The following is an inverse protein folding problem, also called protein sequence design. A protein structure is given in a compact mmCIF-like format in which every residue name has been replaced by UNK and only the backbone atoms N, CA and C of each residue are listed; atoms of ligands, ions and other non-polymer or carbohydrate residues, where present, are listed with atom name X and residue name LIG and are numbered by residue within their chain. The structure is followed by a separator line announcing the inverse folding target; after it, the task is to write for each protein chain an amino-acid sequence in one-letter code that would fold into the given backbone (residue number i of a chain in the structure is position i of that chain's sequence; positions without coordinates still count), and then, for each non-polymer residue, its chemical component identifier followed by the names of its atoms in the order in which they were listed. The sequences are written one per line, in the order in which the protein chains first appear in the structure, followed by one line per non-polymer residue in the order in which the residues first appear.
data_IF_048133602931
#
_entry.id   IF_048133602931
#
_cell.length_a   1.000
_cell.length_b   1.000
_cell.length_c   1.000
_cell.angle_alpha   90.00
_cell.angle_beta   90.00
_cell.angle_gamma   90.00
#
_symmetry.space_group_name_H-M   'P 1'
#
loop_
_entity.id
_entity.type
_entity.pdbx_description
1 polymer ?
#
# COMPACT_ATOMS: atom_id res chain seq x y z
N UNK A 1 2.05 -22.18 24.32
CA UNK A 1 2.42 -20.71 23.27
C UNK A 1 0.81 -20.45 22.76
N UNK A 2 -0.11 -20.09 23.00
CA UNK A 2 -1.56 -19.52 22.30
C UNK A 2 -0.48 -18.29 21.25
N UNK A 3 -1.91 -18.19 20.33
CA UNK A 3 -1.55 -17.17 19.09
C UNK A 3 -2.25 -16.27 19.72
N UNK A 4 -0.92 -14.71 19.90
CA UNK A 4 -1.94 -13.29 20.61
C UNK A 4 -2.68 -12.95 19.49
N UNK A 5 -3.69 -12.97 19.69
CA UNK A 5 -4.70 -11.93 18.97
C UNK A 5 -4.78 -10.73 18.81
N UNK A 6 -4.32 -10.21 18.06
CA UNK A 6 -4.40 -8.57 17.97
C UNK A 6 -6.02 -7.88 18.42
N UNK A 7 -6.01 -6.82 19.77
CA UNK A 7 -7.37 -6.55 19.64
C UNK A 7 -7.84 -5.89 18.75
N UNK A 8 -8.73 -6.66 17.66
CA UNK A 8 -9.56 -5.95 16.80
C UNK A 8 -9.74 -4.42 17.19
N UNK A 9 -9.60 -3.11 16.54
CA UNK A 9 -10.56 -2.25 16.63
C UNK A 9 -12.19 -2.61 16.98
N UNK A 10 -13.11 -2.52 17.28
CA UNK A 10 -14.31 -2.99 16.89
C UNK A 10 -14.79 -1.81 16.89
N UNK A 11 -15.51 -1.83 15.86
CA UNK A 11 -16.16 -1.06 14.85
C UNK A 11 -17.35 -1.67 14.87
N UNK A 12 -18.43 -0.90 15.55
CA UNK A 12 -20.16 -1.66 14.67
C UNK A 12 -20.85 -1.09 13.07
N UNK A 13 -21.39 -2.02 12.91
CA UNK A 13 -22.53 -1.28 12.07
C UNK A 13 -22.77 -0.27 12.05
N UNK A 14 -22.91 1.09 11.90
CA UNK A 14 -23.59 2.05 11.64
C UNK A 14 -22.48 2.84 13.00
N UNK A 15 -21.64 2.77 13.62
CA UNK A 15 -20.79 3.64 14.53
C UNK A 15 -20.24 4.90 13.78
N UNK A 16 -20.00 4.31 12.24
CA UNK A 16 -18.91 5.14 11.55
C UNK A 16 -19.81 6.53 11.00
N UNK A 17 -19.60 7.72 10.79
CA UNK A 17 -19.62 8.79 10.35
C UNK A 17 -20.54 8.62 8.89
N UNK A 18 -21.21 9.30 8.41
CA UNK A 18 -21.87 9.34 6.91
C UNK A 18 -20.54 9.65 5.72
N UNK A 19 -20.09 8.43 5.31
CA UNK A 19 -19.19 8.10 3.95
C UNK A 19 -17.79 7.17 4.60
N UNK A 20 -18.17 6.58 5.78
CA UNK A 20 -17.24 5.89 6.33
C UNK A 20 -18.10 4.21 6.42
N UNK A 21 -17.01 3.04 6.38
CA UNK A 21 -17.43 2.05 6.69
C UNK A 21 -16.70 1.40 7.39
N UNK A 22 -17.05 0.16 8.48
CA UNK A 22 -16.57 0.13 9.57
C UNK A 22 -15.54 -1.37 8.65
N UNK A 23 -14.30 -1.34 8.88
CA UNK A 23 -13.34 -2.71 8.74
C UNK A 23 -12.34 -3.11 9.27
N UNK A 24 -10.99 -3.82 9.34
CA UNK A 24 -10.52 -4.38 10.03
C UNK A 24 -9.81 -3.45 11.21
N UNK A 25 -10.07 -2.35 10.41
CA UNK A 25 -8.78 -0.84 11.75
C UNK A 25 -9.72 0.11 12.15
N UNK A 26 -11.18 -0.42 11.95
CA UNK A 26 -12.21 0.87 12.45
C UNK A 26 -13.12 1.15 11.06
N UNK A 27 -13.11 2.83 11.40
CA UNK A 27 -13.85 3.50 10.42
C UNK A 27 -13.16 3.97 9.33
N UNK A 28 -13.60 3.32 8.00
CA UNK A 28 -12.34 3.84 6.47
C UNK A 28 -13.27 4.39 5.76
N UNK A 29 -12.98 5.20 4.61
CA UNK A 29 -14.03 6.08 3.60
C UNK A 29 -14.47 5.11 2.87
N UNK A 30 -16.05 5.03 2.24
CA UNK A 30 -16.48 4.05 1.62
C UNK A 30 -16.48 4.70 -0.05
N UNK A 31 -15.99 4.18 -0.37
CA UNK A 31 -15.30 4.19 -1.74
C UNK A 31 -16.56 3.79 -2.32
N UNK A 32 -17.39 4.90 -2.88
CA UNK A 32 -18.55 4.30 -4.06
C UNK A 32 -17.61 4.25 -5.48
N UNK A 33 -17.52 3.07 -5.65
CA UNK A 33 -17.30 2.70 -7.06
C UNK A 33 -18.25 3.25 -7.90
N UNK A 34 -17.72 4.38 -8.67
CA UNK A 34 -18.81 5.03 -9.63
C UNK A 34 -18.86 3.51 -10.32
N UNK A 35 -19.59 2.73 -10.62
CA UNK A 35 -19.70 1.91 -11.86
C UNK A 35 -20.00 3.08 -12.90
N UNK A 36 -18.82 3.40 -14.13
CA UNK A 36 -18.89 3.78 -15.29
C UNK A 36 -20.03 3.05 -15.94
N UNK A 37 -21.23 3.40 -15.78
CA UNK A 37 -22.45 3.17 -16.34
C UNK A 37 -22.31 3.38 -17.68
N UNK A 38 -21.59 2.50 -18.74
CA UNK A 38 -21.30 2.68 -20.41
C UNK A 38 -22.40 2.51 -21.06
N UNK A 39 -23.72 3.49 -21.17
CA UNK A 39 -24.69 3.32 -21.59
C UNK A 39 -24.35 4.55 -22.39
N UNK A 40 -23.33 4.34 -23.60
CA UNK A 40 -23.51 5.44 -24.89
C UNK A 40 -23.84 4.20 -25.75
N UNK A 41 -24.95 3.79 -26.38
CA UNK A 41 -25.73 3.44 -27.64
C UNK A 41 -25.70 4.67 -28.18
N UNK A 42 -24.52 5.04 -29.04
CA UNK A 42 -24.36 6.12 -30.10
C UNK A 42 -23.86 5.58 -31.13
N UNK A 43 -25.13 4.94 -31.79
CA UNK A 43 -25.37 4.64 -33.40
C UNK A 43 -24.28 5.55 -34.15
N UNK A 44 -23.15 4.80 -34.71
CA UNK A 44 -22.23 4.82 -35.77
C UNK A 44 -22.58 6.50 -36.34
N UNK A 45 -22.51 7.53 -36.78
CA UNK A 45 -22.31 8.53 -37.62
C UNK A 45 -21.08 8.30 -38.22
N UNK A 46 -21.08 8.08 -39.83
CA UNK A 46 -19.63 8.17 -40.50
C UNK A 46 -19.24 9.55 -39.99
N UNK A 47 -17.84 9.39 -39.52
CA UNK A 47 -16.90 10.56 -39.60
C UNK A 47 -16.36 11.88 -38.93
N UNK A 48 -16.09 11.35 -37.82
CA UNK A 48 -15.59 11.87 -36.86
C UNK A 48 -14.94 11.11 -35.87
N UNK A 49 -13.32 11.93 -35.47
CA UNK A 49 -12.06 11.50 -35.10
C UNK A 49 -12.62 10.62 -33.58
N UNK A 50 -11.97 9.50 -33.43
CA UNK A 50 -12.40 8.57 -32.11
C UNK A 50 -11.67 9.44 -30.95
N UNK A 51 -12.82 9.76 -30.40
CA UNK A 51 -12.44 10.94 -29.09
C UNK A 51 -12.12 9.24 -28.24
N UNK A 52 -11.06 8.66 -28.44
CA UNK A 52 -10.41 7.65 -27.22
C UNK A 52 -10.55 8.18 -25.87
N UNK A 53 -11.00 7.98 -24.80
CA UNK A 53 -10.90 8.52 -23.51
C UNK A 53 -9.46 8.33 -23.61
N UNK A 54 -8.31 9.52 -23.52
CA UNK A 54 -7.02 9.26 -22.81
C UNK A 54 -7.15 8.11 -20.95
N UNK A 55 -6.78 7.14 -21.52
CA UNK A 55 -6.49 6.48 -20.26
C UNK A 55 -5.38 7.28 -19.43
N UNK A 56 -5.56 8.03 -18.17
CA UNK A 56 -4.33 8.92 -17.73
C UNK A 56 -4.36 7.76 -17.00
N UNK A 57 -2.85 7.21 -17.31
CA UNK A 57 -1.85 6.82 -16.51
C UNK A 57 -1.39 7.47 -15.18
N UNK A 58 -1.85 6.42 -14.38
CA UNK A 58 -1.78 6.91 -13.03
C UNK A 58 -0.54 6.89 -12.52
N UNK A 59 -0.31 8.32 -11.75
CA UNK A 59 1.13 8.46 -11.14
C UNK A 59 1.28 7.24 -10.23
N UNK A 60 2.83 7.03 -9.96
CA UNK A 60 3.08 5.61 -9.01
C UNK A 60 2.18 5.96 -7.48
N UNK A 61 2.30 7.61 -6.88
CA UNK A 61 1.64 8.04 -5.96
C UNK A 61 -0.18 7.55 -5.64
N UNK A 62 -0.23 8.05 -6.97
CA UNK A 62 -2.29 7.79 -7.15
C UNK A 62 -2.55 6.47 -7.28
N UNK A 63 -1.37 5.04 -7.83
CA UNK A 63 -1.69 4.02 -7.58
C UNK A 63 -1.29 3.38 -6.62
N UNK A 64 -0.32 3.82 -5.77
CA UNK A 64 0.09 3.40 -4.27
C UNK A 64 -1.27 3.79 -3.22
N UNK A 65 -1.87 5.32 -2.66
CA UNK A 65 -3.22 6.01 -2.08
C UNK A 65 -4.37 5.04 -2.93
N UNK A 66 -4.24 4.78 -4.17
CA UNK A 66 -5.76 3.53 -4.75
C UNK A 66 -6.03 2.47 -4.03
N UNK A 67 -4.52 1.52 -3.82
CA UNK A 67 -5.00 0.53 -3.29
C UNK A 67 -4.93 0.95 -1.93
N UNK A 68 -4.28 1.65 -0.94
CA UNK A 68 -4.64 1.82 0.45
C UNK A 68 -6.14 2.26 0.62
N UNK A 69 -6.63 2.99 -0.18
CA UNK A 69 -8.23 3.40 -0.23
C UNK A 69 -9.10 1.73 -0.12
N UNK A 70 -8.52 1.18 -1.36
CA UNK A 70 -9.07 -0.06 -1.76
C UNK A 70 -8.88 -1.50 -0.65
N UNK A 71 -8.14 -1.14 0.07
CA UNK A 71 -8.06 -2.15 1.18
C UNK A 71 -8.63 -1.70 2.89
N UNK A 72 -9.35 -0.42 2.40
CA UNK A 72 -9.99 -0.15 3.77
C UNK A 72 -9.14 0.65 4.52
N UNK A 73 -8.08 1.27 4.49
CA UNK A 73 -7.55 1.69 5.35
C UNK A 73 -8.10 3.20 5.71
N UNK A 74 -7.79 3.38 7.20
CA UNK A 74 -8.20 4.59 7.85
C UNK A 74 -7.75 6.16 7.22
N UNK A 75 -7.64 6.82 7.82
CA UNK A 75 -7.25 7.95 7.36
C UNK A 75 -5.76 8.68 7.61
N UNK A 76 -5.76 8.46 9.10
CA UNK A 76 -4.43 8.32 9.36
C UNK A 76 -3.36 7.45 8.50
N UNK A 77 -3.61 6.21 8.32
CA UNK A 77 -2.91 5.40 7.36
C UNK A 77 -2.73 6.03 6.01
N UNK A 78 -3.96 6.77 5.83
CA UNK A 78 -3.72 7.12 3.76
C UNK A 78 -2.48 7.84 3.59
N UNK A 79 -2.52 9.02 5.29
CA UNK A 79 -1.34 10.09 4.85
C UNK A 79 -0.03 9.41 4.43
N UNK A 80 0.28 7.78 4.53
CA UNK A 80 1.65 7.56 4.50
C UNK A 80 1.53 6.73 3.42
N UNK A 81 0.47 6.67 2.28
CA UNK A 81 0.17 6.03 1.50
C UNK A 81 0.51 6.53 0.02
N UNK A 82 2.14 7.21 0.19
CA UNK A 82 2.66 7.73 -0.96
C UNK A 82 4.08 7.77 -0.60
N UNK A 83 4.66 7.20 -1.80
CA UNK A 83 6.55 7.69 -1.73
C UNK A 83 6.93 8.93 -0.63
N UNK A 84 6.68 9.62 -0.59
CA UNK A 84 6.85 10.71 -0.17
C UNK A 84 7.11 10.93 1.49
N UNK A 85 5.51 10.61 1.71
CA UNK A 85 5.14 10.20 2.98
C UNK A 85 5.27 9.08 3.56
N UNK A 86 5.44 7.46 2.86
CA UNK A 86 5.84 6.42 3.63
C UNK A 86 7.27 6.75 3.46
N UNK A 87 7.89 6.47 5.25
CA UNK A 87 9.03 6.55 5.88
C UNK A 87 9.60 5.77 6.81
N UNK A 88 11.08 5.94 6.74
CA UNK A 88 11.12 4.82 7.93
C UNK A 88 10.50 5.10 9.54
N UNK A 89 10.66 6.52 9.35
CA UNK A 89 10.21 7.50 11.06
C UNK A 89 8.74 7.29 10.71
N UNK A 90 7.83 7.01 9.92
CA UNK A 90 6.79 7.08 9.95
C UNK A 90 6.24 5.75 10.36
N UNK A 91 7.10 4.76 9.66
CA UNK A 91 6.69 3.21 10.33
C UNK A 91 7.41 3.19 11.96
N UNK A 92 7.98 3.87 12.23
CA UNK A 92 8.92 3.93 13.48
C UNK A 92 7.78 4.21 14.33
N UNK A 93 7.47 5.66 13.93
CA UNK A 93 6.36 6.23 15.21
C UNK A 93 4.83 5.18 14.73
N UNK A 94 4.76 4.39 14.02
CA UNK A 94 3.45 2.81 13.98
C UNK A 94 3.79 2.02 14.93
N UNK A 95 4.92 1.32 15.13
CA UNK A 95 5.38 0.73 16.06
C UNK A 95 5.55 1.18 17.31
N UNK A 96 5.79 2.48 17.89
CA UNK A 96 6.07 3.13 19.08
C UNK A 96 4.76 3.37 19.51
N UNK A 97 3.65 3.13 18.66
CA UNK A 97 1.85 3.50 18.74
C UNK A 97 2.13 5.31 19.33
N UNK A 98 2.95 6.00 18.43
CA UNK A 98 2.86 7.56 18.71
C UNK A 98 2.38 7.96 17.44
N UNK A 99 1.91 7.52 16.38
CA UNK A 99 1.07 7.38 15.52
C UNK A 99 -0.30 7.05 15.55
N UNK A 100 -1.06 7.78 14.86
CA UNK A 100 -2.71 7.29 14.44
C UNK A 100 -2.87 6.39 13.93
N UNK A 101 -2.05 5.69 13.33
CA UNK A 101 -2.16 4.45 12.48
C UNK A 101 -1.45 3.41 13.24
N UNK A 102 -1.75 2.60 12.98
CA UNK A 102 -1.77 1.15 14.01
C UNK A 102 -0.53 -0.08 12.91
N UNK A 103 0.24 -0.17 14.00
CA UNK A 103 1.28 -1.06 13.16
C UNK A 103 0.84 -2.06 12.43
N UNK A 104 -0.57 -3.06 12.73
CA UNK A 104 -0.75 -4.04 12.11
C UNK A 104 -1.71 -3.40 10.56
N UNK A 105 -1.41 -2.26 10.21
CA UNK A 105 -1.69 -1.38 8.90
C UNK A 105 -0.35 -1.67 7.82
N UNK A 106 0.87 -1.54 8.86
CA UNK A 106 1.92 -1.02 7.65
C UNK A 106 2.10 -2.48 6.94
N UNK A 107 1.82 -3.85 6.90
CA UNK A 107 1.49 -4.76 6.02
C UNK A 107 0.69 -4.37 4.61
N UNK A 108 -0.71 -4.18 5.27
CA UNK A 108 -1.14 -3.74 3.57
C UNK A 108 -0.77 -2.57 2.85
N UNK A 109 0.31 -1.64 3.81
CA UNK A 109 0.81 0.06 3.48
C UNK A 109 2.05 -0.66 2.31
N UNK A 110 2.79 -1.59 2.71
CA UNK A 110 3.90 -2.20 2.18
C UNK A 110 3.38 -3.12 0.94
N UNK A 111 2.78 -4.05 1.32
CA UNK A 111 1.93 -4.32 -0.33
C UNK A 111 1.43 -3.67 -1.60
N UNK A 112 0.63 -2.39 -0.88
CA UNK A 112 0.51 -1.18 -1.70
C UNK A 112 1.69 -0.80 -2.35
N UNK A 113 2.93 -0.02 -1.68
CA UNK A 113 3.91 0.50 -2.26
C UNK A 113 4.37 -0.61 -3.53
N UNK A 114 4.43 -1.78 -3.08
CA UNK A 114 5.52 -2.65 -3.90
C UNK A 114 4.22 -2.93 -4.76
N UNK A 115 3.19 -2.89 -5.00
CA UNK A 115 1.97 -3.78 -5.71
C UNK A 115 2.22 -4.90 -5.74
N UNK A 116 2.24 -5.74 -4.82
CA UNK A 116 1.81 -7.17 -4.44
C UNK A 116 3.01 -7.71 -5.61
N UNK A 117 4.45 -7.13 -5.71
CA UNK A 117 5.32 -8.06 -6.86
C UNK A 117 6.72 -8.20 -5.97
N UNK A 118 7.29 -9.11 -6.45
CA UNK A 118 8.53 -9.65 -6.32
C UNK A 118 9.79 -8.70 -6.75
N UNK A 119 10.30 -7.71 -5.96
CA UNK A 119 11.39 -6.30 -6.03
C UNK A 119 12.47 -7.42 -5.56
N UNK A 120 12.95 -8.56 -4.79
CA UNK A 120 14.29 -8.85 -4.44
C UNK A 120 15.51 -9.06 -5.60
N UNK A 121 15.38 -8.88 -6.82
CA UNK A 121 16.58 -9.04 -7.65
C UNK A 121 16.72 -7.32 -7.50
N UNK A 122 15.89 -6.38 -7.53
CA UNK A 122 16.34 -4.97 -7.35
C UNK A 122 16.79 -4.38 -5.80
N UNK A 123 16.15 -4.82 -5.25
CA UNK A 123 16.78 -5.13 -3.52
C UNK A 123 18.50 -5.25 -3.21
N UNK A 124 18.77 -6.49 -3.58
CA UNK A 124 20.06 -7.00 -3.61
C UNK A 124 21.04 -6.19 -4.32
N UNK A 125 20.74 -6.05 -5.52
CA UNK A 125 21.50 -4.42 -6.43
C UNK A 125 21.16 -3.42 -5.99
N UNK A 126 20.29 -3.19 -4.93
CA UNK A 126 20.41 -1.82 -4.03
C UNK A 126 20.85 -1.39 -2.30
N UNK A 127 21.48 -3.14 -2.16
CA UNK A 127 22.40 -2.97 -1.06
C UNK A 127 20.85 -3.15 0.32
N UNK A 128 20.26 -3.56 0.06
CA UNK A 128 19.17 -4.02 1.01
C UNK A 128 19.66 -5.05 1.62
N UNK A 129 20.17 -5.83 1.31
CA UNK A 129 21.02 -6.87 1.81
C UNK A 129 22.31 -6.73 2.78
N UNK A 130 22.48 -5.48 2.83
CA UNK A 130 23.78 -4.46 3.39
C UNK A 130 23.86 -4.49 4.94
N UNK A 131 22.35 -4.51 5.26
CA UNK A 131 22.33 -4.43 6.76
C UNK A 131 22.44 -5.48 7.61
N UNK A 132 22.15 -5.13 9.17
CA UNK A 132 23.05 -6.10 10.07
C UNK A 132 22.03 -7.44 9.63
N UNK A 133 20.65 -7.48 9.30
CA UNK A 133 19.48 -8.16 8.83
C UNK A 133 19.72 -8.97 7.68
N UNK A 134 20.62 -8.73 7.12
CA UNK A 134 21.51 -9.53 5.69
C UNK A 134 19.97 -9.76 5.02
N UNK A 135 19.78 -11.05 4.10
CA UNK A 135 19.06 -11.29 3.46
C UNK A 135 17.53 -11.69 3.95
N UNK A 136 17.36 -11.28 5.49
CA UNK A 136 15.96 -11.24 6.19
C UNK A 136 15.66 -9.52 5.60
N UNK A 137 16.10 -9.07 5.37
CA UNK A 137 15.28 -7.82 4.70
C UNK A 137 14.52 -8.24 3.25
N UNK A 138 15.28 -9.03 2.99
CA UNK A 138 14.13 -8.81 1.37
C UNK A 138 13.09 -9.62 1.45
N UNK A 139 12.21 -10.07 2.78
CA UNK A 139 10.82 -10.04 2.88
C UNK A 139 10.32 -8.91 2.75
N UNK A 140 10.63 -7.52 2.89
CA UNK A 140 10.11 -6.64 2.90
C UNK A 140 9.70 -6.03 0.91
N UNK A 141 10.75 -6.84 0.19
CA UNK A 141 10.93 -6.65 -0.96
C UNK A 141 10.04 -7.98 -1.25
N UNK A 142 9.67 -8.95 -1.43
CA UNK A 142 8.56 -9.93 -1.52
C UNK A 142 7.11 -10.00 -1.28
N UNK A 143 6.67 -9.25 -2.00
CA UNK A 143 5.39 -8.35 -0.93
C UNK A 143 3.62 -9.50 -2.41
N UNK A 144 4.15 -10.74 -2.60
CA UNK A 144 3.14 -11.38 -3.13
C UNK A 144 2.41 -12.17 -2.19
N UNK A 145 1.02 -12.20 -2.58
CA UNK A 145 0.06 -13.04 -2.01
C UNK A 145 0.14 -14.06 -1.90
N UNK A 146 0.17 -14.87 -0.70
CA UNK A 146 0.13 -16.15 -0.22
C UNK A 146 1.31 -16.69 0.41
N UNK A 147 2.25 -15.83 0.53
CA UNK A 147 3.24 -15.79 1.65
C UNK A 147 2.52 -15.79 3.21
N UNK A 148 3.32 -16.42 4.08
CA UNK A 148 2.96 -15.96 5.72
C UNK A 148 3.07 -14.31 5.80
N UNK A 149 2.13 -13.64 6.09
CA UNK A 149 2.38 -12.27 6.38
C UNK A 149 3.56 -11.84 7.54
N UNK A 150 4.14 -11.32 7.09
CA UNK A 150 5.91 -11.27 7.62
C UNK A 150 5.42 -10.16 9.45
N UNK A 151 5.28 -10.70 9.97
CA UNK A 151 5.17 -9.44 11.41
C UNK A 151 6.23 -8.70 11.22
N UNK A 152 6.16 -7.24 11.06
CA UNK A 152 7.29 -6.67 10.80
C UNK A 152 7.39 -6.13 12.21
N UNK A 153 8.61 -6.37 12.80
CA UNK A 153 8.14 -6.46 14.14
C UNK A 153 9.97 -6.30 15.06
N UNK A 154 10.56 -5.59 15.63
CA UNK A 154 11.50 -5.09 16.04
C UNK A 154 13.10 -6.09 15.24
N UNK A 155 12.66 -7.43 15.09
CA UNK A 155 14.36 -8.03 14.30
C UNK A 155 14.11 -7.39 13.05
N UNK A 156 13.61 -6.81 12.77
CA UNK A 156 13.36 -6.03 10.86
C UNK A 156 14.23 -4.68 11.31
N UNK A 157 13.98 -4.00 12.17
CA UNK A 157 14.75 -2.66 12.67
C UNK A 157 15.61 -2.20 11.59
N UNK A 158 16.90 -2.97 11.55
CA UNK A 158 18.13 -2.79 10.73
C UNK A 158 17.64 -2.73 9.33
N UNK A 159 16.67 -3.57 8.75
CA UNK A 159 16.13 -3.09 7.33
C UNK A 159 16.09 -1.93 7.02
N UNK A 160 14.98 -1.36 8.32
CA UNK A 160 14.39 0.01 7.44
C UNK A 160 15.94 1.16 7.64
N UNK A 161 17.24 0.52 7.28
CA UNK A 161 18.13 1.55 7.16
C UNK A 161 18.17 1.39 5.91
N UNK A 162 17.89 0.81 5.07
CA UNK A 162 18.44 0.69 3.56
C UNK A 162 16.25 0.47 2.83
N UNK A 163 15.59 1.65 4.03
CA UNK A 163 14.18 2.03 3.02
C UNK A 163 13.60 2.69 2.21
N UNK A 164 14.55 3.65 2.09
CA UNK A 164 14.65 4.41 1.05
C UNK A 164 15.31 3.29 -0.23
N UNK A 165 16.09 2.73 -0.24
CA UNK A 165 16.69 1.90 -1.45
C UNK A 165 15.52 0.87 -1.55
N UNK A 166 14.63 0.34 -0.79
CA UNK A 166 13.63 -0.81 -0.85
C UNK A 166 12.17 0.30 -1.73
N UNK A 167 12.09 1.28 -0.98
CA UNK A 167 10.74 2.48 -1.74
C UNK A 167 11.42 2.84 -2.85
N UNK A 168 12.36 3.14 -3.30
CA UNK A 168 13.10 3.15 -4.71
C UNK A 168 12.74 2.17 -5.78
N UNK A 169 13.01 0.81 -5.41
CA UNK A 169 12.81 -0.42 -6.03
C UNK A 169 11.20 -0.45 -6.88
N UNK A 170 10.19 0.03 -5.50
CA UNK A 170 8.91 -0.16 -5.69
C UNK A 170 8.42 1.01 -6.66
N UNK A 171 8.84 2.28 -6.70
CA UNK A 171 8.37 3.64 -7.74
C UNK A 171 8.87 2.83 -8.61
N UNK A 172 10.03 2.83 -9.11
CA UNK A 172 10.85 2.61 -10.52
C UNK A 172 9.69 1.62 -11.30
N UNK A 173 9.78 0.04 -10.52
CA UNK A 173 8.37 -0.65 -11.13
C UNK A 173 6.93 0.04 -11.52
N UNK A 174 6.34 1.09 -10.74
CA UNK A 174 5.23 1.95 -10.97
C UNK A 174 5.20 2.50 -12.16
N UNK A 175 6.51 3.76 -11.99
CA UNK A 175 7.09 4.19 -13.18
C UNK A 175 7.30 3.50 -14.92
N UNK A 176 7.57 2.61 -14.78
CA UNK A 176 7.85 2.09 -16.29
C UNK A 176 9.16 1.90 -16.51
N UNK A 177 10.28 2.23 -15.11
CA UNK A 177 11.53 2.61 -15.31
C UNK A 177 11.98 0.74 -14.98
N UNK A 178 12.36 0.07 -16.16
CA UNK A 178 12.87 -1.08 -15.41
C UNK A 178 14.52 -0.66 -16.09
N UNK A 179 14.86 -1.52 -14.55
CA UNK A 179 16.60 -1.16 -14.03
C UNK A 179 17.08 -2.89 -14.89
#
# INVERSE_FOLDING_TARGET
MGPCFTPQVNCYPGSCGSGYACGSYGCARRRVRAHSDRTLQSSPIFGMSRFRPQQRSLSPDEMFIRCCEDRGLPDACLQKCTFQTYTKEALTSMYFKTDACPIEAAAEIQFCAAQGRDHRDCCVRNGVTTTLSGNKCLEFCDQRLGKNVTQLNMSYLSCYDRFEQMKGCFWHNLAGQRF
#
